data_IF_814313295826
#
_entry.id   IF_814313295826
#
_cell.length_a   1.000
_cell.length_b   1.000
_cell.length_c   1.000
_cell.angle_alpha   90.00
_cell.angle_beta   90.00
_cell.angle_gamma   90.00
#
_symmetry.space_group_name_H-M   'P 1'
#
loop_
_entity.id
_entity.type
_entity.pdbx_description
1 polymer ?
#
# COMPACT_ATOMS: atom_id res chain seq x y z
N UNK A 1 21.27 6.90 -6.57
CA UNK A 1 21.23 5.62 -6.35
C UNK A 1 20.11 5.87 -5.30
N UNK A 2 20.26 6.06 -4.17
CA UNK A 2 19.68 6.11 -2.75
C UNK A 2 18.22 6.75 -2.89
N UNK A 3 18.04 7.80 -3.67
CA UNK A 3 16.74 8.66 -3.93
C UNK A 3 15.66 7.54 -4.89
N UNK A 4 16.69 7.16 -6.16
CA UNK A 4 16.32 5.96 -6.88
C UNK A 4 15.43 4.68 -6.08
N UNK A 5 16.18 4.38 -5.55
CA UNK A 5 15.75 3.11 -4.59
C UNK A 5 14.50 3.22 -3.92
N UNK A 6 14.41 4.57 -3.35
CA UNK A 6 13.13 4.54 -2.35
C UNK A 6 12.43 5.19 -3.43
N UNK A 7 12.35 5.05 -4.46
CA UNK A 7 11.29 5.56 -5.25
C UNK A 7 11.07 4.40 -6.66
N UNK A 8 11.68 3.16 -6.78
CA UNK A 8 11.99 2.57 -7.53
C UNK A 8 11.09 1.53 -6.32
N UNK A 9 11.09 1.34 -5.39
CA UNK A 9 10.47 0.65 -4.36
C UNK A 9 9.24 0.64 -4.24
N UNK A 10 8.41 1.91 -3.97
CA UNK A 10 7.14 2.45 -3.64
C UNK A 10 6.32 2.11 -5.06
N UNK A 11 7.10 2.91 -5.97
CA UNK A 11 7.06 2.11 -7.50
C UNK A 11 6.31 0.45 -7.57
N UNK A 12 7.10 -0.26 -7.23
CA UNK A 12 7.04 -1.59 -7.40
C UNK A 12 6.02 -2.10 -6.30
N UNK A 13 6.06 -1.45 -4.83
CA UNK A 13 5.05 -1.62 -4.34
C UNK A 13 3.96 -1.56 -4.64
N UNK A 14 3.57 -0.11 -5.30
CA UNK A 14 1.93 0.14 -6.05
C UNK A 14 1.87 -1.07 -7.17
N UNK A 15 2.70 -1.29 -7.98
CA UNK A 15 2.74 -1.98 -9.01
C UNK A 15 1.97 -3.50 -8.40
N UNK A 16 2.21 -3.94 -7.11
CA UNK A 16 2.01 -5.27 -6.93
C UNK A 16 0.57 -5.44 -5.91
N UNK A 17 0.63 -4.08 -5.24
CA UNK A 17 -0.79 -4.31 -4.66
C UNK A 17 -1.63 -2.70 -5.11
N UNK A 18 -1.51 -2.30 -5.94
CA UNK A 18 -2.60 -1.00 -6.43
C UNK A 18 -3.98 -1.98 -7.09
N UNK A 19 -3.57 -2.98 -7.74
CA UNK A 19 -4.91 -3.50 -7.97
C UNK A 19 -5.79 -4.13 -6.55
N UNK A 20 -4.90 -4.35 -5.28
CA UNK A 20 -6.04 -4.45 -4.50
C UNK A 20 -6.74 -3.96 -3.95
N UNK A 21 -5.43 -2.56 -4.01
CA UNK A 21 -6.16 -1.33 -3.20
C UNK A 21 -7.15 -0.64 -3.69
N UNK A 22 -7.52 -0.66 -5.14
CA UNK A 22 -8.14 -0.06 -6.16
C UNK A 22 -9.85 -1.02 -5.83
N UNK A 23 -9.88 -2.94 -5.71
CA UNK A 23 -10.94 -3.15 -5.09
C UNK A 23 -11.51 -2.51 -4.04
N UNK A 24 -10.65 -2.29 -3.00
CA UNK A 24 -10.54 -1.62 -1.27
C UNK A 24 -11.51 -0.50 -1.56
N UNK A 25 -10.92 0.41 -2.15
CA UNK A 25 -11.65 1.65 -2.85
C UNK A 25 -12.92 1.56 -3.06
N UNK A 26 -13.39 0.80 -4.21
CA UNK A 26 -14.44 0.57 -4.75
C UNK A 26 -15.37 -0.06 -3.64
N UNK A 27 -15.27 -0.37 -2.56
CA UNK A 27 -15.86 -0.95 -1.53
C UNK A 27 -15.62 -0.32 -0.26
N UNK A 28 -17.21 0.30 -0.19
CA UNK A 28 -17.38 1.12 0.95
C UNK A 28 -17.78 0.80 1.56
N UNK A 29 -17.71 -0.35 2.27
CA UNK A 29 -18.47 -1.39 3.36
C UNK A 29 -17.21 -1.09 4.69
N UNK A 30 -17.74 -1.95 5.82
CA UNK A 30 -16.75 -2.20 6.56
C UNK A 30 -16.34 -2.99 6.44
N UNK A 31 -16.16 -3.85 5.28
CA UNK A 31 -15.01 -5.03 4.83
C UNK A 31 -13.98 -4.20 4.53
N UNK A 32 -14.58 -3.27 3.31
CA UNK A 32 -13.18 -2.36 2.89
C UNK A 32 -12.29 -1.76 3.83
N UNK A 33 -12.22 -1.94 5.29
CA UNK A 33 -11.59 -1.00 6.16
C UNK A 33 -11.12 -2.47 6.52
N UNK A 34 -11.03 -3.36 7.09
CA UNK A 34 -10.91 -4.23 7.26
C UNK A 34 -9.69 -4.92 6.03
N UNK A 35 -10.33 -4.72 4.95
CA UNK A 35 -8.93 -5.27 3.77
C UNK A 35 -8.02 -4.38 3.71
N UNK A 36 -8.61 -2.95 4.25
CA UNK A 36 -7.09 -1.67 3.74
C UNK A 36 -6.38 -2.18 5.06
N UNK A 37 -6.51 -2.39 6.12
CA UNK A 37 -5.82 -3.22 7.08
C UNK A 37 -4.79 -4.59 6.90
N UNK A 38 -5.39 -5.48 5.92
CA UNK A 38 -5.08 -6.38 5.45
C UNK A 38 -3.83 -5.93 4.44
N UNK A 39 -4.21 -5.31 3.43
CA UNK A 39 -3.11 -4.49 2.81
C UNK A 39 -2.21 -3.93 3.41
N UNK A 40 -2.38 -2.88 3.92
CA UNK A 40 -1.38 -2.09 4.65
C UNK A 40 -0.32 -3.60 5.49
N UNK A 41 -0.83 -4.65 6.59
CA UNK A 41 0.10 -5.59 7.08
C UNK A 41 0.49 -6.14 6.44
N UNK A 42 0.32 -6.45 4.97
CA UNK A 42 1.11 -7.34 4.43
C UNK A 42 2.41 -6.52 3.21
N UNK A 43 2.34 -4.88 3.17
CA UNK A 43 2.68 -4.45 3.09
C UNK A 43 4.04 -4.09 3.80
N UNK A 44 3.56 -3.77 5.08
CA UNK A 44 4.51 -3.88 6.56
C UNK A 44 5.23 -5.37 6.57
N UNK A 45 5.03 -6.51 6.42
CA UNK A 45 5.73 -7.67 6.29
C UNK A 45 6.15 -7.96 5.42
N UNK A 46 6.33 -7.67 4.17
CA UNK A 46 6.85 -7.78 2.91
C UNK A 46 7.64 -7.14 2.67
N UNK A 47 7.99 -5.48 3.15
CA UNK A 47 8.37 -4.15 3.09
C UNK A 47 9.29 -3.82 3.91
N UNK A 48 8.67 -4.35 5.36
CA UNK A 48 9.55 -3.49 6.32
C UNK A 48 8.84 -2.05 6.67
N UNK A 49 8.00 -1.29 5.97
CA UNK A 49 7.80 0.18 6.31
C UNK A 49 7.16 0.11 7.37
N UNK A 50 6.84 1.33 7.89
CA UNK A 50 6.13 2.16 8.70
C UNK A 50 4.73 2.40 8.49
N UNK A 51 4.10 1.88 9.32
CA UNK A 51 2.14 2.03 8.72
C UNK A 51 1.57 3.67 8.06
N UNK A 52 2.22 4.51 9.22
CA UNK A 52 2.30 5.68 8.64
C UNK A 52 2.79 6.21 7.05
N UNK A 53 3.93 5.57 6.71
CA UNK A 53 4.29 5.81 5.03
C UNK A 53 3.40 4.96 4.33
N UNK A 54 2.86 3.87 4.93
CA UNK A 54 2.60 3.18 3.65
C UNK A 54 0.98 3.68 3.79
N UNK A 55 0.70 4.03 4.76
CA UNK A 55 -0.90 5.20 4.30
C UNK A 55 -0.69 5.70 3.19
N UNK A 56 0.66 6.99 3.88
CA UNK A 56 0.54 8.16 3.16
C UNK A 56 0.66 7.45 1.64
N UNK A 57 1.64 6.83 1.22
CA UNK A 57 2.13 6.47 -0.11
C UNK A 57 0.51 5.94 -0.84
N UNK A 58 0.01 5.06 -0.22
CA UNK A 58 -1.42 4.74 -0.58
C UNK A 58 -2.05 5.77 -1.07
N UNK A 59 -2.55 6.76 -0.22
CA UNK A 59 -3.41 7.80 -1.12
C UNK A 59 -3.22 8.51 -1.69
N UNK A 60 -1.64 8.29 -2.16
CA UNK A 60 -1.20 9.28 -3.82
C UNK A 60 -1.42 7.95 -4.81
N UNK A 61 -2.20 6.81 -4.62
CA UNK A 61 -2.21 5.60 -5.69
C UNK A 61 -3.34 6.07 -6.47
#
# INVERSE_FOLDING_TARGET
MNSDTNEGKWKQIKGEFKEEYGRITNNESTEAEGSFEKLVGKIQEKYGESRDKIEKEIKSW
#
